data_IF_469930014637
#
_entry.id   IF_469930014637
#
_cell.length_a   1.000
_cell.length_b   1.000
_cell.length_c   1.000
_cell.angle_alpha   90.00
_cell.angle_beta   90.00
_cell.angle_gamma   90.00
#
_symmetry.space_group_name_H-M   'P 1'
#
loop_
_entity.id
_entity.type
_entity.pdbx_description
1 polymer ?
#
# COMPACT_ATOMS: atom_id res chain seq x y z
N UNK A 1 18.70 -13.19 -36.74
CA UNK A 1 18.22 -12.59 -35.32
C UNK A 1 17.03 -13.21 -35.25
N UNK A 2 16.88 -14.16 -33.63
CA UNK A 2 15.36 -14.10 -33.43
C UNK A 2 14.00 -13.27 -32.93
N UNK A 3 13.52 -12.94 -33.59
CA UNK A 3 12.61 -11.93 -32.97
C UNK A 3 11.92 -12.68 -31.93
N UNK A 4 12.27 -12.58 -30.70
CA UNK A 4 11.43 -13.17 -29.52
C UNK A 4 10.33 -12.33 -29.48
N UNK A 5 9.03 -12.79 -30.14
CA UNK A 5 7.67 -12.23 -29.74
C UNK A 5 7.30 -12.71 -28.03
N UNK A 6 7.34 -11.85 -27.36
CA UNK A 6 7.16 -12.43 -26.39
C UNK A 6 5.74 -11.74 -26.24
N UNK A 7 4.56 -13.06 -25.82
CA UNK A 7 3.59 -13.55 -26.09
C UNK A 7 3.23 -12.73 -24.62
N UNK A 8 2.59 -11.55 -25.14
CA UNK A 8 1.84 -10.83 -24.16
C UNK A 8 0.90 -12.01 -24.02
N UNK A 9 1.03 -12.80 -22.95
CA UNK A 9 -0.07 -13.69 -22.43
C UNK A 9 -1.74 -12.44 -21.58
N UNK A 10 -2.57 -13.08 -22.21
CA UNK A 10 -4.00 -12.79 -21.89
C UNK A 10 -3.78 -12.66 -20.03
N UNK A 11 -4.20 -11.20 -20.04
CA UNK A 11 -4.31 -10.77 -18.62
C UNK A 11 -5.49 -10.73 -17.60
N UNK A 12 -6.47 -11.58 -16.79
CA UNK A 12 -7.20 -10.56 -16.11
C UNK A 12 -7.16 -9.85 -14.86
N UNK A 13 -7.71 -8.71 -15.16
CA UNK A 13 -7.88 -7.88 -13.85
C UNK A 13 -9.43 -7.60 -13.27
N UNK A 14 -8.21 -7.93 -11.81
CA UNK A 14 -9.49 -7.67 -10.76
C UNK A 14 -8.97 -6.16 -10.19
N UNK A 15 -10.20 -5.74 -9.42
CA UNK A 15 -10.03 -4.38 -8.92
C UNK A 15 -10.70 -4.47 -7.59
N UNK A 16 -10.13 -4.19 -6.61
CA UNK A 16 -10.29 -4.69 -5.15
C UNK A 16 -10.39 -3.10 -4.23
N UNK A 17 -11.27 -2.91 -3.30
CA UNK A 17 -11.18 -1.60 -2.34
C UNK A 17 -10.42 -2.04 -1.15
N UNK A 18 -9.16 -1.35 -0.99
CA UNK A 18 -8.81 -1.56 0.31
C UNK A 18 -8.99 -0.16 1.45
N UNK A 19 -9.08 -0.55 2.02
CA UNK A 19 -9.82 0.45 3.64
C UNK A 19 -8.76 0.58 4.16
N UNK A 20 -7.59 1.40 4.25
CA UNK A 20 -6.70 1.45 5.30
C UNK A 20 -7.11 2.69 6.51
N UNK A 21 -6.89 1.91 7.45
CA UNK A 21 -7.46 2.30 8.94
C UNK A 21 -6.52 1.70 10.42
N UNK A 22 -6.96 3.37 11.03
CA UNK A 22 -6.41 2.68 12.41
C UNK A 22 -4.46 2.67 12.61
N UNK A 23 -3.84 3.35 11.41
CA UNK A 23 -2.71 3.79 11.71
C UNK A 23 -2.37 4.36 13.00
N UNK A 24 -0.80 3.83 13.52
CA UNK A 24 -0.55 4.50 14.74
C UNK A 24 1.05 4.44 14.25
N UNK A 25 1.91 5.38 14.95
CA UNK A 25 3.16 5.31 14.97
C UNK A 25 3.69 5.72 16.04
N UNK A 26 4.59 4.66 16.46
CA UNK A 26 5.48 5.00 18.09
C UNK A 26 6.87 5.18 17.95
N UNK A 27 7.45 5.60 18.95
CA UNK A 27 9.11 5.81 18.91
C UNK A 27 9.41 6.71 18.22
N UNK A 28 8.58 7.93 18.21
CA UNK A 28 8.54 8.75 17.40
C UNK A 28 9.69 9.88 17.93
N UNK A 29 11.05 10.19 17.56
CA UNK A 29 11.77 11.01 17.97
C UNK A 29 11.39 12.51 17.86
N UNK A 30 12.43 13.13 18.97
CA UNK A 30 11.69 14.64 19.66
C UNK A 30 12.11 15.60 18.04
N UNK A 31 11.40 16.35 17.77
CA UNK A 31 11.41 17.59 17.08
C UNK A 31 10.36 17.34 15.23
N UNK A 32 9.69 15.88 15.40
CA UNK A 32 8.78 15.18 14.58
C UNK A 32 7.36 15.35 14.69
N UNK A 33 7.00 16.97 14.94
CA UNK A 33 5.76 17.11 15.94
C UNK A 33 4.92 17.13 15.35
N UNK A 34 4.58 16.83 14.04
CA UNK A 34 3.34 17.11 13.46
C UNK A 34 4.05 15.96 11.80
N UNK A 35 3.13 14.78 11.33
CA UNK A 35 3.22 13.77 10.35
C UNK A 35 2.22 13.03 10.22
N UNK A 36 2.41 12.64 9.04
CA UNK A 36 1.63 11.64 7.93
C UNK A 36 2.09 10.62 7.75
N UNK A 37 0.75 10.05 6.99
CA UNK A 37 1.84 8.80 6.45
C UNK A 37 0.76 8.64 4.80
N UNK A 38 2.10 8.33 3.72
CA UNK A 38 1.56 8.65 2.27
C UNK A 38 2.14 6.62 1.64
N UNK A 39 1.24 6.75 1.38
CA UNK A 39 0.71 5.52 0.47
C UNK A 39 1.02 5.38 -0.69
N UNK A 40 2.20 4.52 -1.65
CA UNK A 40 3.13 5.03 -2.95
C UNK A 40 3.44 3.64 -3.32
N UNK A 41 2.57 3.56 -4.36
CA UNK A 41 3.06 2.39 -5.59
C UNK A 41 4.19 2.32 -5.66
N UNK A 42 5.18 1.28 -5.48
CA UNK A 42 6.25 1.24 -5.66
C UNK A 42 7.29 1.20 -7.23
N UNK A 43 5.94 0.23 -8.33
CA UNK A 43 6.42 0.62 -9.43
C UNK A 43 5.84 2.03 -10.22
N UNK A 44 5.04 2.50 -9.80
CA UNK A 44 5.03 4.12 -10.65
C UNK A 44 5.46 5.07 -9.66
N UNK A 45 5.82 4.88 -8.33
CA UNK A 45 6.92 5.75 -6.96
C UNK A 45 5.37 6.86 -7.18
N UNK A 46 4.29 6.88 -7.59
CA UNK A 46 3.34 8.11 -7.13
C UNK A 46 2.77 7.56 -5.69
N UNK A 47 2.41 8.58 -4.98
CA UNK A 47 1.17 8.20 -4.11
C UNK A 47 -0.15 8.57 -4.56
N UNK A 48 -0.73 7.35 -4.15
CA UNK A 48 -1.85 6.87 -4.27
C UNK A 48 -3.06 7.57 -3.22
N UNK A 49 -2.23 7.64 -1.78
CA UNK A 49 -2.98 8.35 -1.04
C UNK A 49 -2.53 8.95 0.67
N UNK A 50 -2.91 9.87 1.17
CA UNK A 50 -1.78 10.31 2.61
C UNK A 50 -3.27 10.53 3.46
N UNK A 51 -2.53 10.17 4.52
CA UNK A 51 -3.52 10.46 5.91
C UNK A 51 -3.66 11.98 5.72
N UNK A 52 -4.47 12.68 6.89
CA UNK A 52 -4.09 13.80 7.46
C UNK A 52 -3.08 13.88 8.21
N UNK A 53 -2.12 15.44 8.39
CA UNK A 53 -1.24 15.73 9.56
C UNK A 53 -1.74 15.26 10.94
N UNK A 54 -1.13 14.49 11.35
CA UNK A 54 -1.50 14.08 13.11
C UNK A 54 -0.12 14.99 13.81
N UNK A 55 -0.40 15.38 15.40
CA UNK A 55 0.25 16.04 15.70
C UNK A 55 0.95 14.30 17.08
N UNK A 56 2.14 14.57 17.19
CA UNK A 56 3.43 13.70 18.18
C UNK A 56 2.94 13.97 19.71
N UNK A 57 2.32 12.98 20.01
CA UNK A 57 2.11 13.20 22.03
C UNK A 57 2.90 11.79 22.35
N UNK A 58 3.79 12.64 23.24
CA UNK A 58 4.76 11.88 23.76
C UNK A 58 5.40 10.48 23.10
N UNK A 59 5.94 10.89 21.77
CA UNK A 59 6.51 9.87 20.96
C UNK A 59 5.64 8.67 20.56
N UNK A 60 4.57 9.01 20.69
CA UNK A 60 3.23 8.41 19.74
C UNK A 60 2.13 9.38 18.71
N UNK A 61 1.97 8.93 18.13
CA UNK A 61 0.93 9.40 16.90
C UNK A 61 -0.35 8.64 16.41
N UNK A 62 -0.87 9.21 16.25
CA UNK A 62 -2.60 8.06 15.77
C UNK A 62 -2.85 9.02 14.79
N UNK A 63 -3.72 8.17 13.94
CA UNK A 63 -4.37 8.84 12.48
C UNK A 63 -6.01 7.97 12.51
N UNK A 64 -6.67 8.52 13.38
CA UNK A 64 -8.35 8.16 13.34
C UNK A 64 -9.14 7.65 11.67
N UNK A 65 -8.75 8.56 10.86
CA UNK A 65 -9.54 8.61 9.25
C UNK A 65 -8.93 7.16 8.78
N UNK A 66 -10.03 6.85 8.27
CA UNK A 66 -9.40 5.72 7.15
C UNK A 66 -9.76 6.61 5.40
N UNK A 67 -8.72 5.73 5.05
CA UNK A 67 -8.51 6.12 3.38
C UNK A 67 -8.96 4.85 2.67
N UNK A 68 -9.59 5.17 1.42
CA UNK A 68 -10.03 4.05 0.70
C UNK A 68 -9.46 4.09 -0.71
N UNK A 69 -9.24 2.98 -1.46
CA UNK A 69 -8.41 3.14 -2.26
C UNK A 69 -8.52 1.72 -3.40
N UNK A 70 -9.06 1.84 -4.96
CA UNK A 70 -9.20 0.79 -5.67
C UNK A 70 -7.75 0.51 -6.32
N UNK A 71 -7.37 -0.98 -5.68
CA UNK A 71 -6.49 -1.27 -6.39
C UNK A 71 -6.80 -2.54 -7.52
N UNK A 72 -5.70 -2.19 -8.61
CA UNK A 72 -5.82 -3.04 -9.33
C UNK A 72 -4.50 -4.30 -9.50
N UNK A 73 -5.59 -5.96 -9.61
CA UNK A 73 -4.31 -7.26 -9.62
C UNK A 73 -4.42 -7.45 -10.80
N UNK A 74 -3.38 -8.06 -11.50
CA UNK A 74 -3.09 -8.53 -12.71
C UNK A 74 -2.92 -10.04 -13.04
N UNK A 75 -3.68 -10.96 -13.25
CA UNK A 75 -3.61 -12.39 -13.03
C UNK A 75 -3.24 -13.15 -14.43
N UNK A 76 -2.11 -13.76 -14.80
CA UNK A 76 -1.91 -14.25 -16.06
C UNK A 76 -2.42 -15.05 -16.43
N UNK A 77 -3.37 -15.24 -17.33
CA UNK A 77 -4.50 -16.40 -17.41
C UNK A 77 -3.95 -17.70 -18.10
N UNK A 78 -3.14 -18.09 -18.47
CA UNK A 78 -1.90 -19.17 -18.22
C UNK A 78 -1.83 -19.93 -17.27
N UNK A 79 -0.55 -19.15 -16.68
CA UNK A 79 0.20 -19.65 -15.06
C UNK A 79 -0.46 -19.42 -14.06
N UNK A 80 -1.62 -18.80 -13.94
CA UNK A 80 -2.91 -18.42 -13.06
C UNK A 80 -1.67 -17.64 -11.94
N UNK A 81 -0.56 -17.03 -12.21
CA UNK A 81 0.27 -16.36 -11.27
C UNK A 81 -0.47 -14.77 -11.20
N UNK A 82 -0.72 -14.03 -9.94
CA UNK A 82 -0.44 -13.04 -9.76
C UNK A 82 0.01 -12.32 -9.75
N UNK A 83 0.80 -11.43 -10.53
CA UNK A 83 1.69 -10.06 -10.36
C UNK A 83 1.27 -9.75 -8.98
N UNK A 84 2.86 -9.29 -8.56
CA UNK A 84 3.31 -8.90 -7.70
C UNK A 84 2.48 -6.92 -7.19
N UNK A 85 1.89 -7.13 -5.99
CA UNK A 85 1.25 -5.26 -6.04
C UNK A 85 1.58 -4.94 -4.91
N UNK A 86 3.16 -4.00 -5.30
CA UNK A 86 3.69 -3.95 -4.03
C UNK A 86 3.60 -2.40 -4.00
N UNK A 87 2.92 -1.84 -2.57
CA UNK A 87 2.64 -0.57 -1.74
C UNK A 87 3.81 -0.60 -0.75
N UNK A 88 4.17 0.91 -0.73
CA UNK A 88 5.25 1.65 0.26
C UNK A 88 4.29 2.70 1.44
N UNK A 89 4.27 2.27 2.22
CA UNK A 89 3.94 3.17 3.63
C UNK A 89 5.33 3.79 3.97
N UNK A 90 4.88 5.21 3.95
CA UNK A 90 6.14 6.14 4.40
C UNK A 90 5.66 7.21 5.60
N UNK A 91 6.02 6.91 6.66
CA UNK A 91 6.03 8.48 7.62
C UNK A 91 6.91 9.24 7.09
N UNK A 92 6.03 10.67 6.87
CA UNK A 92 6.83 11.82 6.19
C UNK A 92 6.57 13.16 7.32
N UNK A 93 7.25 14.20 7.39
CA UNK A 93 7.46 15.14 8.63
C UNK A 93 6.05 16.12 7.58
N UNK A 94 5.57 16.31 8.37
CA UNK A 94 4.51 17.85 7.62
C UNK A 94 4.91 19.07 7.56
N UNK A 95 6.42 19.52 6.81
CA UNK A 95 7.52 20.49 6.93
C UNK A 95 7.70 21.07 5.09
N UNK A 96 7.81 21.95 5.08
CA UNK A 96 8.66 22.14 3.52
C UNK A 96 9.44 20.91 3.03
N UNK A 97 10.41 20.59 3.66
CA UNK A 97 11.26 19.59 3.50
C UNK A 97 10.47 18.16 4.00
N UNK A 98 10.20 17.10 2.48
CA UNK A 98 10.26 15.76 3.31
C UNK A 98 11.26 14.95 3.02
N UNK A 99 10.69 14.55 4.34
CA UNK A 99 12.21 13.63 4.96
C UNK A 99 11.68 12.17 5.83
N UNK A 100 11.82 11.66 5.60
CA UNK A 100 11.40 9.86 5.98
C UNK A 100 11.79 9.41 7.13
N UNK A 101 10.77 9.31 8.15
CA UNK A 101 11.05 9.08 9.49
C UNK A 101 11.15 7.50 9.26
N UNK A 102 10.85 6.63 8.63
CA UNK A 102 10.25 5.49 8.47
C UNK A 102 9.42 4.77 7.29
N UNK A 103 9.49 3.67 7.21
CA UNK A 103 8.62 2.85 5.74
C UNK A 103 8.56 1.60 6.16
N UNK A 104 7.40 1.05 5.69
CA UNK A 104 7.27 -0.30 5.34
C UNK A 104 7.05 -0.55 3.60
N UNK A 105 7.16 -1.78 3.50
CA UNK A 105 6.40 -2.35 1.66
C UNK A 105 5.59 -3.81 2.07
N UNK A 106 4.60 -3.59 1.40
CA UNK A 106 3.66 -4.55 1.47
C UNK A 106 3.39 -4.76 -0.35
N UNK A 107 3.35 -6.10 -0.49
CA UNK A 107 2.64 -7.00 -1.32
C UNK A 107 1.30 -6.72 -1.01
N UNK A 108 0.55 -6.38 -1.61
CA UNK A 108 -0.95 -6.33 -1.62
C UNK A 108 -1.56 -7.32 -2.13
N UNK A 109 -1.14 -8.26 -3.25
CA UNK A 109 -2.01 -9.13 -4.20
C UNK A 109 -1.57 -10.48 -2.85
N UNK A 110 -0.68 -10.52 -1.54
CA UNK A 110 -0.84 -11.52 -0.82
C UNK A 110 -2.29 -12.00 0.32
N UNK A 111 -3.06 -10.47 -0.48
CA UNK A 111 -3.98 -10.73 0.25
C UNK A 111 -5.26 -11.64 -0.68
N UNK A 112 -5.00 -11.92 -2.15
CA UNK A 112 -5.46 -12.49 -3.17
C UNK A 112 -5.49 -14.00 -2.12
N UNK A 113 -4.20 -14.47 -2.60
CA UNK A 113 -3.37 -15.74 -1.97
C UNK A 113 -4.21 -16.30 -0.46
N UNK A 114 -4.49 -15.58 0.38
CA UNK A 114 -5.48 -15.59 1.63
C UNK A 114 -6.40 -15.85 2.01
N UNK A 115 -7.13 -15.08 0.52
CA UNK A 115 -8.99 -14.83 0.27
C UNK A 115 -9.15 -16.43 0.25
N UNK A 116 -8.53 -17.01 -0.41
CA UNK A 116 -9.18 -18.52 -1.23
C UNK A 116 -9.10 -19.21 -0.02
N UNK A 117 -8.28 -19.14 1.05
CA UNK A 117 -8.27 -19.89 2.35
C UNK A 117 -9.74 -19.66 3.21
N UNK A 118 -10.38 -18.33 3.27
CA UNK A 118 -11.57 -17.76 4.04
C UNK A 118 -13.08 -17.91 3.31
N UNK A 119 -13.29 -18.43 2.08
CA UNK A 119 -14.51 -18.72 1.44
C UNK A 119 -14.87 -19.65 2.98
N UNK A 120 -15.30 -18.99 4.07
CA UNK A 120 -16.36 -19.99 4.90
C UNK A 120 -17.73 -18.37 4.69
N UNK A 121 -18.59 -19.23 3.84
CA UNK A 121 -20.06 -18.45 3.54
C UNK A 121 -20.30 -18.55 5.30
N UNK A 122 -21.01 -17.49 5.85
CA UNK A 122 -21.38 -17.60 7.03
C UNK A 122 -22.70 -17.06 6.34
N UNK A 123 -23.60 -18.02 6.88
CA UNK A 123 -25.19 -17.74 7.02
C UNK A 123 -25.93 -16.89 7.18
#
# INVERSE_FOLDING_TARGET
MFKLHRHKSDRVVERIEFKFSNFRAAQIPKGWDKIFISVVCVDSGKSIAKTSRAVVRNGICHWPDSMSEFISFYQDVTTKEIEECQYRFVVLMGSTRTTILGEITLNLADYLSSTDSSVIYSP
#
